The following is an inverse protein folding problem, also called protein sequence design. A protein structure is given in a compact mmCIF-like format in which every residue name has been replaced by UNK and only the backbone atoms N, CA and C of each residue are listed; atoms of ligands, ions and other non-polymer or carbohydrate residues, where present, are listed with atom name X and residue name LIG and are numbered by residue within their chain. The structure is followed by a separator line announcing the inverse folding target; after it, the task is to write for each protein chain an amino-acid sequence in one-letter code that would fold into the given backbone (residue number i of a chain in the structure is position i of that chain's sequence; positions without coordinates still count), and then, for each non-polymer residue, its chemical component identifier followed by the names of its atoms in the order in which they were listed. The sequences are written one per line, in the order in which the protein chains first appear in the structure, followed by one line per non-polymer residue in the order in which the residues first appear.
data_IF_346448207820
#
_entry.id   IF_346448207820
#
_cell.length_a   1.000
_cell.length_b   1.000
_cell.length_c   1.000
_cell.angle_alpha   90.00
_cell.angle_beta   90.00
_cell.angle_gamma   90.00
#
_symmetry.space_group_name_H-M   'P 1'
#
loop_
_entity.id
_entity.type
_entity.pdbx_description
1 polymer ?
#
# COMPACT_ATOMS: atom_id res chain seq x y z
N UNK A 1 12.50 5.78 20.36
CA UNK A 1 13.34 5.28 21.72
C UNK A 1 14.92 5.35 21.60
N UNK A 2 15.75 5.74 22.36
CA UNK A 2 17.31 6.36 22.26
C UNK A 2 18.20 5.55 23.59
N UNK A 3 18.66 4.72 23.22
CA UNK A 3 19.52 3.95 24.77
C UNK A 3 21.17 4.12 24.18
N UNK A 4 21.63 3.66 24.89
CA UNK A 4 22.98 4.21 24.21
C UNK A 4 24.21 3.49 23.67
N UNK A 5 23.21 2.25 22.98
CA UNK A 5 23.34 1.32 22.01
C UNK A 5 22.94 1.52 20.90
N UNK A 6 21.62 1.65 20.83
CA UNK A 6 20.51 1.50 19.91
C UNK A 6 19.87 2.85 19.93
N UNK A 7 19.26 3.29 18.53
CA UNK A 7 17.70 3.82 18.27
C UNK A 7 16.74 2.77 17.76
N UNK A 8 15.60 2.97 18.11
CA UNK A 8 14.55 2.47 17.65
C UNK A 8 13.08 2.92 17.61
N UNK A 9 12.48 2.97 16.32
CA UNK A 9 11.72 3.24 16.12
C UNK A 9 10.50 2.51 16.86
N UNK A 10 9.34 3.26 17.88
CA UNK A 10 8.46 2.08 18.33
C UNK A 10 7.01 3.08 18.02
N UNK A 11 6.01 2.16 17.91
CA UNK A 11 5.19 2.45 17.59
C UNK A 11 4.22 1.64 18.84
N UNK A 12 3.01 2.06 19.20
CA UNK A 12 2.36 1.57 20.38
C UNK A 12 0.92 1.56 20.19
N UNK A 13 0.12 0.21 20.77
CA UNK A 13 -1.64 1.16 20.55
C UNK A 13 -2.18 0.11 21.78
N UNK A 14 -3.08 1.07 22.25
CA UNK A 14 -3.80 0.39 23.38
C UNK A 14 -4.73 -1.46 23.02
N UNK A 15 -4.39 -2.29 23.54
CA UNK A 15 -5.05 -3.69 23.56
C UNK A 15 -6.48 -3.68 23.47
N UNK A 16 -7.43 -2.76 23.89
CA UNK A 16 -8.29 -2.96 23.89
C UNK A 16 -8.70 -1.68 22.19
N UNK A 17 -7.82 -0.82 21.66
CA UNK A 17 -8.07 -0.15 20.42
C UNK A 17 -9.16 -1.03 19.44
N UNK A 18 -9.45 -0.34 19.07
CA UNK A 18 -10.39 -1.78 17.92
C UNK A 18 -9.62 -2.30 16.70
N UNK A 19 -8.19 -1.68 16.68
CA UNK A 19 -7.59 -2.11 15.70
C UNK A 19 -6.01 -2.28 15.82
N UNK A 20 -5.72 -3.26 16.85
CA UNK A 20 -4.95 -3.34 17.50
C UNK A 20 -4.62 -4.33 17.12
N UNK A 21 -5.30 -5.69 16.08
CA UNK A 21 -5.38 -6.78 14.98
C UNK A 21 -3.99 -5.85 14.16
N UNK A 22 -4.18 -4.47 13.88
CA UNK A 22 -2.90 -4.15 13.09
C UNK A 22 -1.56 -4.86 13.28
N UNK A 23 -1.29 -4.15 14.50
CA UNK A 23 -0.09 -4.88 14.93
C UNK A 23 0.79 -6.05 14.65
N UNK A 24 -0.38 -6.97 15.36
CA UNK A 24 -0.19 -8.32 14.91
C UNK A 24 0.18 -8.59 13.63
N UNK A 25 -1.16 -8.14 12.60
CA UNK A 25 -0.58 -7.96 11.23
C UNK A 25 0.88 -8.05 10.98
N UNK A 26 1.09 -6.97 10.89
CA UNK A 26 2.69 -5.99 10.47
C UNK A 26 3.62 -6.96 11.12
N UNK A 27 3.60 -7.50 12.78
CA UNK A 27 4.70 -8.34 13.31
C UNK A 27 4.77 -9.54 12.43
N UNK A 28 3.55 -9.64 12.16
CA UNK A 28 3.67 -11.95 11.65
C UNK A 28 3.99 -11.03 9.53
N UNK A 29 3.72 -10.65 9.25
CA UNK A 29 4.38 -9.91 7.77
C UNK A 29 5.96 -9.71 7.63
N UNK A 30 6.47 -9.20 9.02
CA UNK A 30 7.83 -8.30 8.59
C UNK A 30 8.91 -8.86 8.56
N UNK A 31 8.79 -10.73 9.31
CA UNK A 31 9.97 -11.60 9.08
C UNK A 31 10.35 -12.32 7.43
N UNK A 32 9.14 -11.88 6.47
CA UNK A 32 9.22 -12.25 5.28
C UNK A 32 9.10 -10.65 4.03
N UNK A 33 9.88 -9.50 4.58
CA UNK A 33 9.54 -8.76 3.68
C UNK A 33 11.15 -7.70 4.55
N UNK A 34 11.75 -8.06 4.91
CA UNK A 34 13.11 -7.51 5.43
C UNK A 34 13.98 -6.84 4.32
N UNK A 35 13.97 -7.14 3.40
CA UNK A 35 14.77 -6.62 2.05
C UNK A 35 14.04 -5.43 1.39
N UNK A 36 12.86 -5.16 2.18
CA UNK A 36 12.52 -4.17 1.58
C UNK A 36 11.61 -3.35 2.66
N UNK A 37 11.73 -3.78 3.80
CA UNK A 37 10.97 -2.51 5.09
C UNK A 37 11.88 -3.12 6.23
N UNK A 38 11.88 -2.17 7.49
CA UNK A 38 12.81 -1.89 8.21
C UNK A 38 12.38 -3.44 9.04
N UNK A 39 13.75 -3.72 9.62
CA UNK A 39 13.75 -4.88 10.20
C UNK A 39 12.56 -5.38 11.81
N UNK A 40 11.69 -5.44 12.16
CA UNK A 40 11.21 -5.53 13.65
C UNK A 40 11.95 -6.49 14.53
N UNK A 41 12.49 -5.63 15.62
CA UNK A 41 13.68 -6.40 16.28
C UNK A 41 12.65 -7.06 17.29
N UNK A 42 11.32 -6.51 18.34
CA UNK A 42 10.27 -7.16 19.28
C UNK A 42 9.32 -6.75 19.11
N UNK A 43 8.03 -7.49 19.14
CA UNK A 43 7.07 -7.38 19.46
C UNK A 43 6.72 -7.67 20.87
N UNK A 44 6.13 -6.37 21.50
CA UNK A 44 5.46 -6.72 22.96
C UNK A 44 4.19 -7.08 23.42
N UNK A 45 3.35 -7.38 23.82
CA UNK A 45 2.45 -6.87 25.09
C UNK A 45 2.27 -6.24 26.61
N UNK A 46 2.30 -5.38 26.88
CA UNK A 46 2.50 -4.98 28.24
C UNK A 46 1.80 -3.66 28.73
N UNK A 47 1.29 -4.02 30.12
CA UNK A 47 0.31 -2.92 30.82
C UNK A 47 -0.56 -2.22 29.92
N UNK A 48 -1.42 -3.06 28.94
CA UNK A 48 -2.30 -3.14 28.10
C UNK A 48 -2.05 -2.42 27.01
N UNK A 49 -0.54 -2.09 26.65
CA UNK A 49 -0.24 -1.70 25.43
C UNK A 49 0.01 -2.71 24.16
N UNK A 50 0.11 -2.81 22.70
CA UNK A 50 0.53 -3.77 22.17
C UNK A 50 1.79 -2.80 21.46
N UNK A 51 3.08 -3.04 21.40
CA UNK A 51 4.31 -2.21 21.17
C UNK A 51 4.88 -3.17 20.30
N UNK A 52 5.84 -2.11 18.73
CA UNK A 52 6.69 -2.34 18.18
C UNK A 52 7.81 -1.63 18.22
N UNK A 53 8.83 -2.45 18.24
CA UNK A 53 10.21 -1.85 18.33
C UNK A 53 10.67 -2.35 16.64
N UNK A 54 11.10 -1.45 15.88
CA UNK A 54 11.60 -1.89 14.94
C UNK A 54 13.16 -0.78 14.69
N UNK A 55 14.31 -1.40 14.00
CA UNK A 55 15.39 -0.55 13.59
C UNK A 55 15.33 0.81 13.05
N UNK A 56 16.03 1.84 13.70
CA UNK A 56 15.65 3.14 13.60
C UNK A 56 16.18 3.39 11.82
N UNK A 57 15.49 4.06 10.59
CA UNK A 57 15.69 4.45 9.85
C UNK A 57 15.84 5.79 9.36
N UNK A 58 17.09 6.23 8.96
CA UNK A 58 17.64 7.54 9.02
C UNK A 58 17.05 7.82 7.08
N UNK A 59 16.14 9.04 6.90
CA UNK A 59 15.46 9.38 5.55
C UNK A 59 14.69 10.05 5.49
N UNK A 60 14.04 10.45 3.98
CA UNK A 60 13.05 11.15 4.29
C UNK A 60 11.72 10.18 3.55
N UNK A 61 10.37 11.07 3.44
CA UNK A 61 9.27 10.35 2.90
C UNK A 61 9.60 10.76 1.48
N UNK A 62 8.89 9.38 0.64
CA UNK A 62 9.20 9.67 -0.63
C UNK A 62 8.02 10.90 -1.44
N UNK A 63 9.21 11.43 -2.15
CA UNK A 63 8.18 12.71 -3.31
C UNK A 63 7.55 11.77 -3.83
N UNK A 64 6.52 12.21 -4.84
CA UNK A 64 5.14 11.35 -5.72
C UNK A 64 5.21 12.19 -6.51
N UNK A 65 5.59 13.59 -6.44
CA UNK A 65 5.39 14.76 -7.70
C UNK A 65 5.93 14.11 -9.08
N UNK A 66 5.72 14.62 -9.94
CA UNK A 66 6.02 14.20 -11.45
C UNK A 66 7.50 14.51 -11.52
N UNK A 67 8.62 13.98 -12.07
CA UNK A 67 9.42 13.88 -12.32
C UNK A 67 10.69 13.69 -11.27
N UNK A 68 9.81 13.44 -10.09
CA UNK A 68 10.49 12.64 -8.77
C UNK A 68 11.75 11.88 -8.85
N UNK A 69 12.88 12.31 -8.83
CA UNK A 69 13.81 10.99 -8.72
C UNK A 69 13.38 9.88 -7.39
N UNK A 70 12.86 9.59 -6.74
CA UNK A 70 12.28 8.56 -6.08
C UNK A 70 11.13 7.63 -6.68
N UNK A 71 10.86 7.81 -7.92
CA UNK A 71 9.97 6.83 -8.20
C UNK A 71 10.47 5.74 -8.83
N UNK A 72 11.66 6.16 -9.43
CA UNK A 72 12.40 4.71 -9.46
C UNK A 72 12.75 3.65 -8.59
N UNK A 73 13.12 4.11 -7.66
CA UNK A 73 13.79 3.16 -6.43
C UNK A 73 12.82 2.71 -5.56
N UNK A 74 10.98 3.58 -5.65
CA UNK A 74 10.09 2.81 -5.71
C UNK A 74 9.25 1.46 -5.92
N UNK A 75 9.66 1.48 -7.55
CA UNK A 75 9.18 0.85 -8.94
C UNK A 75 10.11 -0.32 -7.99
N UNK A 76 11.28 0.01 -8.11
CA UNK A 76 12.55 -1.23 -8.23
C UNK A 76 11.82 -1.94 -6.40
N UNK A 77 11.52 -1.77 -5.61
CA UNK A 77 11.31 -2.25 -4.04
C UNK A 77 10.17 -2.75 -4.32
N UNK A 78 8.96 -2.15 -5.41
CA UNK A 78 7.80 -2.88 -5.40
C UNK A 78 7.98 -4.43 -6.06
N UNK A 79 9.29 -4.25 -7.01
CA UNK A 79 9.15 -5.52 -7.96
C UNK A 79 10.09 -6.34 -6.73
N UNK A 80 10.80 -5.78 -6.24
CA UNK A 80 11.65 -7.18 -4.98
C UNK A 80 9.95 -7.41 -4.27
N UNK A 81 9.26 -6.80 -3.64
CA UNK A 81 8.11 -7.12 -2.84
C UNK A 81 7.29 -8.49 -3.95
N UNK A 82 7.44 -8.24 -4.93
CA UNK A 82 6.47 -9.33 -6.14
C UNK A 82 7.29 -10.42 -5.71
N UNK A 83 8.01 -10.41 -5.48
CA UNK A 83 9.29 -11.82 -5.52
C UNK A 83 8.78 -12.52 -3.99
N UNK A 84 8.70 -11.41 -3.24
CA UNK A 84 8.89 -12.61 -2.10
C UNK A 84 7.33 -13.73 -1.81
N UNK A 85 7.73 -14.72 -1.47
CA UNK A 85 7.19 -15.59 -1.44
C UNK A 85 5.83 -15.68 -0.23
N UNK A 86 4.70 -15.99 -0.71
CA UNK A 86 3.34 -15.45 0.28
C UNK A 86 3.64 -16.25 1.37
N UNK A 87 3.44 -15.38 2.01
CA UNK A 87 3.41 -15.77 3.75
C UNK A 87 2.69 -17.14 4.19
N UNK A 88 3.22 -18.07 4.94
CA UNK A 88 2.18 -19.12 5.45
C UNK A 88 0.84 -18.38 6.60
N UNK A 89 0.71 -16.92 6.78
CA UNK A 89 0.51 -16.65 7.84
C UNK A 89 -1.34 -16.13 7.52
N UNK A 90 -2.20 -16.10 8.33
CA UNK A 90 -3.62 -15.56 7.65
C UNK A 90 -3.72 -13.61 7.25
N UNK A 91 -3.81 -14.02 5.86
CA UNK A 91 -3.99 -12.63 5.71
C UNK A 91 -5.18 -12.33 4.75
N UNK A 92 -6.03 -10.88 4.86
CA UNK A 92 -6.90 -11.16 3.87
C UNK A 92 -6.65 -10.75 2.55
N UNK A 93 -7.91 -11.43 1.76
CA UNK A 93 -7.48 -11.81 -0.15
C UNK A 93 -8.05 -9.96 -0.67
N UNK A 94 -7.72 -9.52 -1.49
CA UNK A 94 -7.78 -8.72 -1.99
C UNK A 94 -9.48 -8.67 -2.81
N UNK A 95 -9.84 -10.11 -3.10
CA UNK A 95 -11.41 -9.83 -3.67
C UNK A 95 -12.24 -10.14 -2.12
N UNK A 96 -11.69 -10.34 -1.06
CA UNK A 96 -12.36 -10.16 0.61
C UNK A 96 -12.42 -8.78 0.59
N UNK A 97 -11.54 -8.09 0.43
CA UNK A 97 -11.13 -6.38 0.78
C UNK A 97 -12.04 -5.59 -0.09
N UNK A 98 -12.24 -6.27 -1.34
CA UNK A 98 -12.51 -5.04 -2.56
C UNK A 98 -14.45 -5.54 -2.30
N UNK A 99 -14.99 -6.43 -2.21
CA UNK A 99 -16.06 -7.63 -1.64
C UNK A 99 -17.71 -6.16 -2.12
N UNK A 100 -17.42 -5.41 -0.83
CA UNK A 100 -18.35 -4.64 -1.18
C UNK A 100 -18.33 -3.64 -1.69
N UNK A 101 -17.22 -2.62 -2.83
CA UNK A 101 -17.22 -1.59 -3.87
C UNK A 101 -17.27 -2.31 -5.33
N UNK A 102 -17.61 -3.62 -5.39
CA UNK A 102 -18.02 -4.49 -6.53
C UNK A 102 -19.43 -4.56 -6.77
N UNK A 103 -19.76 -4.47 -8.06
CA UNK A 103 -21.39 -4.53 -8.19
C UNK A 103 -21.40 -6.05 -8.91
N UNK A 104 -20.89 -6.14 -10.08
CA UNK A 104 -20.59 -7.89 -10.45
C UNK A 104 -19.98 -8.64 -9.66
N UNK A 105 -20.00 -9.67 -8.81
CA UNK A 105 -19.25 -10.53 -7.60
C UNK A 105 -18.35 -10.94 -9.22
N UNK A 106 -18.64 -11.16 -10.65
CA UNK A 106 -17.53 -11.95 -11.11
C UNK A 106 -15.90 -11.10 -11.61
N UNK A 107 -16.52 -9.95 -11.22
CA UNK A 107 -15.04 -8.76 -11.07
C UNK A 107 -13.78 -9.34 -10.31
N UNK A 108 -14.75 -10.23 -8.91
CA UNK A 108 -13.82 -9.97 -7.51
C UNK A 108 -12.64 -11.13 -8.29
N UNK A 109 -12.67 -12.21 -9.68
CA UNK A 109 -11.51 -12.96 -9.61
C UNK A 109 -10.74 -12.37 -10.45
N UNK A 110 -10.49 -11.11 -11.15
CA UNK A 110 -9.66 -10.35 -11.36
C UNK A 110 -8.68 -10.05 -10.45
N UNK A 111 -9.13 -9.47 -9.05
CA UNK A 111 -8.19 -9.30 -8.09
C UNK A 111 -7.17 -10.46 -7.22
N UNK A 112 -8.05 -11.53 -7.42
CA UNK A 112 -7.82 -12.59 -6.93
C UNK A 112 -5.95 -13.17 -7.17
N UNK A 113 -5.22 -13.59 -6.39
CA UNK A 113 -3.80 -14.39 -6.15
C UNK A 113 -3.32 -14.15 -5.19
N UNK A 114 -1.84 -14.81 -5.21
CA UNK A 114 -1.25 -15.27 -4.04
C UNK A 114 -0.06 -14.27 -3.95
N UNK A 115 0.20 -12.92 -4.43
CA UNK A 115 1.67 -12.15 -4.35
C UNK A 115 0.86 -11.67 -2.87
N UNK A 116 1.85 -11.14 -2.27
CA UNK A 116 1.99 -10.62 -0.98
C UNK A 116 1.77 -9.11 -1.73
N UNK A 117 1.04 -8.27 -0.94
CA UNK A 117 0.92 -6.83 -1.37
C UNK A 117 0.72 -5.92 -0.27
N UNK A 118 1.63 -4.83 -0.14
CA UNK A 118 1.52 -4.01 0.88
C UNK A 118 0.01 -3.26 1.01
N UNK A 119 -0.35 -2.90 -0.40
CA UNK A 119 -2.20 -1.87 -0.34
C UNK A 119 -2.18 -0.64 0.17
N UNK A 120 -0.95 -0.38 1.12
CA UNK A 120 -1.09 1.22 1.53
C UNK A 120 -0.16 2.11 0.61
N UNK A 121 -0.56 2.79 0.04
CA UNK A 121 0.49 3.81 -1.03
C UNK A 121 0.85 5.40 -0.59
N UNK A 122 0.81 5.47 0.98
CA UNK A 122 0.63 6.40 1.27
C UNK A 122 2.42 6.94 1.23
N UNK A 123 2.39 8.23 0.57
CA UNK A 123 3.93 8.19 0.35
C UNK A 123 4.83 8.62 1.92
N UNK A 124 4.12 8.52 3.18
CA UNK A 124 4.50 8.84 4.27
C UNK A 124 4.83 7.18 5.01
N UNK A 125 4.07 6.22 3.85
CA UNK A 125 4.92 5.04 4.02
C UNK A 125 6.17 4.29 3.60
N UNK A 126 6.38 4.97 2.53
CA UNK A 126 7.51 4.68 1.86
C UNK A 126 8.78 5.84 2.26
N UNK A 127 9.77 5.39 3.10
CA UNK A 127 11.42 5.67 3.25
C UNK A 127 12.00 5.75 2.64
N UNK A 128 12.72 7.11 2.09
CA UNK A 128 13.88 7.15 1.28
C UNK A 128 15.32 7.08 2.36
N UNK A 129 16.45 6.02 2.00
CA UNK A 129 17.36 6.16 2.52
C UNK A 129 18.55 6.05 1.39
N UNK A 130 19.49 6.12 1.69
CA UNK A 130 20.93 5.69 0.31
C UNK A 130 20.77 4.36 -0.18
N UNK A 131 20.31 3.76 0.79
CA UNK A 131 20.52 2.35 -0.25
C UNK A 131 19.07 1.78 -0.98
N UNK A 132 17.66 3.09 -1.04
CA UNK A 132 17.06 3.01 -1.90
C UNK A 132 15.72 3.22 -1.33
N UNK A 133 14.33 3.10 -1.36
CA UNK A 133 13.04 2.94 -0.40
C UNK A 133 13.08 1.51 0.47
N UNK A 134 12.13 1.47 1.15
CA UNK A 134 11.77 0.83 1.97
C UNK A 134 10.22 1.49 2.75
N UNK A 135 9.65 0.35 2.66
CA UNK A 135 8.27 0.48 3.09
C UNK A 135 7.67 -0.12 4.30
N UNK A 136 6.97 0.71 5.18
CA UNK A 136 6.44 0.82 6.26
C UNK A 136 5.01 0.81 6.58
N UNK A 137 4.64 0.29 7.84
CA UNK A 137 2.71 0.25 7.83
C UNK A 137 2.66 -0.88 7.37
N UNK A 138 3.03 -1.90 7.90
CA UNK A 138 1.91 -2.97 6.71
C UNK A 138 1.01 -3.92 7.86
N UNK A 139 0.20 -2.94 8.09
CA UNK A 139 -1.08 -3.29 8.84
C UNK A 139 -2.09 -3.49 7.49
N UNK A 140 -2.31 -3.24 6.46
CA UNK A 140 -3.23 -3.29 5.40
C UNK A 140 -2.96 -4.71 4.48
N UNK A 141 -1.29 -5.17 4.78
CA UNK A 141 -1.31 -6.69 3.61
C UNK A 141 -2.16 -7.40 3.52
N UNK A 142 -1.87 -7.55 2.35
CA UNK A 142 -3.24 -8.84 2.28
C UNK A 142 -2.34 -9.27 0.22
N UNK A 143 -3.57 -10.85 -0.01
CA UNK A 143 -3.08 -11.20 -1.02
C UNK A 143 -4.23 -11.28 -2.18
N UNK A 144 -3.30 -10.84 -3.61
CA UNK A 144 -3.65 -10.74 -4.59
C UNK A 144 -2.90 -11.01 -5.41
N UNK A 145 -3.42 -10.20 -7.06
CA UNK A 145 -3.02 -10.55 -8.37
C UNK A 145 -1.54 -9.41 -7.95
N UNK A 146 -0.60 -9.54 -8.74
CA UNK A 146 0.64 -8.71 -8.09
C UNK A 146 0.68 -7.59 -8.66
N UNK A 147 -0.17 -7.34 -9.85
CA UNK A 147 -0.45 -5.50 -10.57
C UNK A 147 -1.20 -4.90 -9.46
N UNK A 148 -1.79 -5.39 -8.85
CA UNK A 148 -2.87 -4.22 -7.71
C UNK A 148 -1.85 -3.63 -7.22
N UNK A 149 -0.84 -3.85 -6.21
CA UNK A 149 0.02 -2.58 -5.66
C UNK A 149 0.37 -1.11 -6.91
N UNK A 150 0.48 -1.49 -8.04
CA UNK A 150 1.17 -0.70 -8.71
C UNK A 150 0.28 0.27 -9.18
N UNK A 151 -1.13 -0.75 -9.34
CA UNK A 151 -2.58 0.19 -9.48
C UNK A 151 -2.97 1.32 -8.47
N UNK A 152 -2.25 0.45 -7.30
CA UNK A 152 -2.69 1.44 -5.72
C UNK A 152 -2.11 2.48 -6.10
N UNK A 153 -0.75 1.92 -6.24
CA UNK A 153 0.15 3.29 -6.53
C UNK A 153 -0.10 4.55 -6.92
N UNK A 154 -0.79 4.11 -8.42
CA UNK A 154 -0.79 4.80 -9.22
C UNK A 154 -2.00 5.85 -8.90
N UNK A 155 -2.56 5.86 -7.99
CA UNK A 155 -3.64 6.59 -7.46
C UNK A 155 -3.07 7.76 -6.41
N UNK A 156 -2.40 7.34 -5.93
CA UNK A 156 -1.10 8.62 -5.12
C UNK A 156 -0.38 9.21 -5.97
N UNK A 157 -0.22 8.56 -6.93
CA UNK A 157 0.72 9.70 -8.28
C UNK A 157 -0.15 10.68 -8.58
N UNK A 158 -1.78 10.26 -8.53
CA UNK A 158 -2.48 10.70 -9.42
C UNK A 158 -2.89 12.43 -8.53
N UNK A 159 -3.27 11.83 -7.03
CA UNK A 159 -2.96 12.96 -6.07
C UNK A 159 -2.43 13.45 -6.13
N UNK A 160 -0.98 13.59 -6.38
CA UNK A 160 0.71 14.45 -6.32
C UNK A 160 1.09 15.07 -7.47
N UNK A 161 0.15 15.16 -8.70
CA UNK A 161 -0.26 15.79 -9.65
C UNK A 161 0.11 15.12 -11.32
N UNK A 162 0.35 13.85 -11.31
CA UNK A 162 0.45 13.29 -12.59
C UNK A 162 -0.86 12.98 -13.02
N UNK A 163 -0.90 13.36 -14.58
CA UNK A 163 -1.94 12.54 -15.11
C UNK A 163 -2.14 11.47 -15.60
N UNK A 164 -3.33 11.09 -15.90
CA UNK A 164 -3.66 9.57 -15.43
C UNK A 164 -2.34 9.05 -16.15
N UNK A 165 -2.60 8.94 -17.59
CA UNK A 165 -1.43 8.58 -18.53
C UNK A 165 -0.26 8.39 -17.98
N UNK A 166 0.32 9.38 -17.35
CA UNK A 166 1.60 9.85 -16.92
C UNK A 166 1.82 8.57 -15.45
N UNK A 167 0.39 8.36 -14.74
CA UNK A 167 1.00 7.65 -13.76
C UNK A 167 0.76 6.39 -14.01
N UNK A 168 0.11 5.75 -15.27
CA UNK A 168 0.24 4.67 -16.14
C UNK A 168 1.55 4.14 -16.21
N UNK A 169 2.17 5.27 -17.26
CA UNK A 169 3.51 5.09 -17.55
C UNK A 169 4.57 4.55 -16.01
N UNK A 170 4.54 5.49 -15.48
CA UNK A 170 5.00 5.07 -13.45
C UNK A 170 4.98 3.58 -13.73
N UNK A 171 3.68 3.33 -13.14
CA UNK A 171 2.80 1.99 -13.00
C UNK A 171 3.12 0.87 -13.80
N UNK A 172 3.48 1.11 -14.86
CA UNK A 172 3.74 0.17 -16.30
C UNK A 172 5.62 -0.17 -15.94
N UNK A 173 5.85 0.30 -15.44
CA UNK A 173 7.36 -0.13 -15.15
C UNK A 173 7.86 -1.33 -14.26
N UNK A 174 6.54 -1.42 -13.30
CA UNK A 174 6.52 -2.72 -12.67
C UNK A 174 6.26 -3.87 -13.38
N UNK A 175 7.04 -5.08 -13.50
CA UNK A 175 6.75 -6.11 -14.40
C UNK A 175 5.54 -6.38 -14.51
N UNK A 176 4.60 -7.24 -13.25
CA UNK A 176 3.48 -7.48 -12.99
C UNK A 176 2.71 -6.79 -13.52
N UNK A 177 2.61 -5.23 -14.40
CA UNK A 177 1.40 -4.43 -14.86
C UNK A 177 1.32 -5.09 -15.88
N UNK A 178 2.28 -5.53 -17.08
CA UNK A 178 2.15 -6.24 -18.20
C UNK A 178 1.06 -7.47 -18.09
N UNK A 179 1.06 -8.17 -16.94
CA UNK A 179 -0.28 -9.24 -16.71
C UNK A 179 -1.33 -8.50 -15.81
N UNK A 180 -1.60 -7.61 -15.95
CA UNK A 180 -2.80 -7.07 -16.01
C UNK A 180 -3.93 -6.98 -16.41
N UNK A 181 -5.00 -7.42 -16.48
CA UNK A 181 -6.22 -7.76 -17.49
C UNK A 181 -6.77 -6.25 -17.90
N UNK A 182 -6.97 -5.70 -19.10
CA UNK A 182 -7.70 -4.29 -19.72
C UNK A 182 -8.91 -4.07 -18.51
N UNK A 183 -9.76 -5.28 -18.56
CA UNK A 183 -10.78 -5.66 -17.91
C UNK A 183 -10.84 -5.14 -15.83
N UNK A 184 -9.69 -5.92 -15.72
CA UNK A 184 -9.61 -5.78 -14.48
C UNK A 184 -8.79 -4.65 -13.78
N UNK A 185 -8.20 -4.33 -14.53
CA UNK A 185 -7.95 -2.38 -14.56
C UNK A 185 -9.00 -1.47 -14.60
N UNK A 186 -10.38 -1.80 -15.56
CA UNK A 186 -11.36 -0.97 -15.67
C UNK A 186 -12.08 -1.57 -14.00
N UNK A 187 -12.48 -2.48 -13.77
CA UNK A 187 -13.31 -2.93 -12.77
C UNK A 187 -12.21 -2.66 -11.47
N UNK A 188 -10.88 -2.36 -11.25
CA UNK A 188 -10.26 -1.96 -10.30
C UNK A 188 -10.08 -0.48 -10.38
N UNK A 189 -10.14 0.37 -11.59
CA UNK A 189 -10.46 1.57 -11.43
C UNK A 189 -12.08 2.07 -10.75
N UNK A 190 -13.18 1.20 -11.40
CA UNK A 190 -14.65 1.62 -10.80
C UNK A 190 -14.74 0.93 -9.22
N UNK A 191 -13.97 0.19 -8.83
CA UNK A 191 -14.05 -0.11 -7.27
C UNK A 191 -13.12 1.04 -6.61
N UNK A 192 -12.32 1.48 -6.67
CA UNK A 192 -10.96 2.27 -6.14
C UNK A 192 -12.03 3.49 -6.01
N UNK A 193 -12.51 4.18 -7.47
CA UNK A 193 -13.38 5.37 -7.35
C UNK A 193 -14.95 4.73 -5.87
N UNK A 194 -15.52 3.85 -5.91
CA UNK A 194 -16.35 3.65 -4.93
C UNK A 194 -16.00 3.50 -3.47
N UNK A 195 -14.64 2.89 -3.13
CA UNK A 195 -14.04 2.67 -1.82
C UNK A 195 -13.66 4.14 -1.66
N UNK A 196 -13.00 4.99 -2.40
CA UNK A 196 -12.54 6.56 -2.02
C UNK A 196 -13.82 7.68 -1.84
N UNK A 197 -15.05 7.14 -2.92
CA UNK A 197 -16.08 7.81 -2.12
C UNK A 197 -17.10 7.70 -1.15
N UNK A 198 -16.79 6.24 -0.38
CA UNK A 198 -17.19 5.90 0.80
C UNK A 198 -16.44 6.57 1.74
N UNK A 199 -14.65 6.60 1.70
CA UNK A 199 -14.07 6.95 2.44
C UNK A 199 -13.93 8.90 2.84
N UNK A 200 -14.12 9.45 1.84
CA UNK A 200 -14.64 10.80 1.92
C UNK A 200 -15.55 10.81 2.77
N UNK A 201 -16.60 10.37 1.87
CA UNK A 201 -18.14 10.63 3.05
C UNK A 201 -17.91 10.75 4.52
N UNK A 202 -17.50 9.04 4.54
CA UNK A 202 -17.61 8.93 6.01
C UNK A 202 -16.37 9.96 6.88
N UNK A 203 -15.25 10.07 6.23
CA UNK A 203 -14.23 11.52 7.03
C UNK A 203 -14.61 12.49 7.45
N UNK A 204 -14.26 12.75 8.69
CA UNK A 204 -14.90 13.86 9.10
C UNK A 204 -14.00 15.26 8.71
N UNK A 205 -12.85 15.15 7.88
CA UNK A 205 -12.02 16.10 7.50
C UNK A 205 -11.42 16.03 6.23
N UNK A 206 -11.30 16.93 5.16
CA UNK A 206 -10.96 16.87 3.77
C UNK A 206 -10.02 16.03 3.58
N UNK A 207 -8.95 14.92 4.17
CA UNK A 207 -7.76 14.57 3.92
C UNK A 207 -7.97 13.59 2.94
N UNK A 208 -9.33 12.69 2.45
CA UNK A 208 -9.38 11.87 1.75
C UNK A 208 -10.24 12.83 0.61
N UNK A 209 -10.00 13.66 -0.02
CA UNK A 209 -10.48 14.31 -1.03
C UNK A 209 -9.23 14.29 -2.10
N UNK A 210 -8.11 14.71 -1.98
CA UNK A 210 -7.18 13.90 -3.01
C UNK A 210 -7.41 12.81 -3.26
N UNK A 211 -7.65 12.09 -2.85
CA UNK A 211 -7.13 10.14 -2.90
C UNK A 211 -8.77 10.18 -3.87
N UNK A 212 -10.06 10.82 -3.36
CA UNK A 212 -11.73 10.87 -4.33
C UNK A 212 -10.86 11.39 -5.60
N UNK A 213 -10.76 12.34 -5.46
CA UNK A 213 -10.52 13.12 -6.73
C UNK A 213 -9.61 11.95 -7.99
N UNK A 214 -8.92 11.80 -7.02
CA UNK A 214 -7.32 10.60 -8.31
C UNK A 214 -8.18 9.78 -8.88
N UNK A 215 -9.06 9.03 -7.73
CA UNK A 215 -9.99 7.69 -7.86
C UNK A 215 -10.88 7.80 -9.31
N UNK A 216 -11.66 8.84 -9.07
CA UNK A 216 -12.84 9.59 -9.94
C UNK A 216 -11.75 9.57 -11.42
N UNK A 217 -11.02 10.68 -11.53
CA UNK A 217 -9.64 10.67 -12.56
C UNK A 217 -9.57 9.52 -13.36
N UNK A 218 -9.40 8.47 -12.83
CA UNK A 218 -8.99 7.26 -13.00
C UNK A 218 -9.49 6.72 -13.73
N UNK A 219 -10.63 6.30 -13.40
CA UNK A 219 -11.97 5.83 -13.77
C UNK A 219 -12.44 6.71 -15.05
N UNK A 220 -12.87 7.87 -14.68
CA UNK A 220 -12.99 7.88 -15.99
C UNK A 220 -11.75 8.25 -17.33
N UNK A 221 -10.44 8.36 -17.03
CA UNK A 221 -9.94 7.90 -18.30
C UNK A 221 -9.76 7.04 -18.84
N UNK A 222 -10.32 5.29 -17.74
CA UNK A 222 -9.93 4.31 -18.42
C UNK A 222 -11.71 4.32 -19.25
N UNK A 223 -12.64 4.79 -18.84
CA UNK A 223 -13.60 4.79 -19.86
C UNK A 223 -13.65 5.62 -21.12
N UNK A 224 -12.94 6.14 -21.58
CA UNK A 224 -12.39 7.05 -22.18
C UNK A 224 -13.68 8.76 -22.36
N UNK A 225 -13.64 8.93 -20.86
CA UNK A 225 -14.46 10.10 -20.86
C UNK A 225 -13.03 11.67 -20.20
N UNK A 226 -12.38 11.34 -20.55
CA UNK A 226 -11.32 12.08 -20.51
C UNK A 226 -10.47 12.51 -21.36
#
# INVERSE_FOLDING_TARGET
MRTTEHTLFVKGLPLDHPRVWTQNREAGVNPYVRDVAPKLHWHMEDDGWSLLGFEYVTGGHADFTPGSPDLPAVVATMTRLAEVQSPGIELKSMPHRLRKYVDDPADLSWFAGNSLLHTEWNPHNVLMTNRGALFVDWAWASLGAAWIDPALWLLWLIAHGHTPSQAEGEAAVHPAWELAPPAGLDALARVQRRLWDSIAHQSPDDWARPMQRAAQTWAEHRTGKL
#
